data_IF_130446759906
#
_entry.id   IF_130446759906
#
_cell.length_a   1.000
_cell.length_b   1.000
_cell.length_c   1.000
_cell.angle_alpha   90.00
_cell.angle_beta   90.00
_cell.angle_gamma   90.00
#
_symmetry.space_group_name_H-M   'P 1'
#
loop_
_entity.id
_entity.type
_entity.pdbx_description
1 polymer ?
#
# COMPACT_ATOMS: atom_id res chain seq x y z
N UNK A 1 19.19 8.95 -28.13
CA UNK A 1 19.45 8.25 -26.80
C UNK A 1 18.07 9.18 -25.94
N UNK A 2 16.78 8.42 -26.34
CA UNK A 2 16.07 9.68 -25.50
C UNK A 2 15.75 9.50 -24.14
N UNK A 3 16.11 10.91 -23.35
CA UNK A 3 15.83 11.02 -22.12
C UNK A 3 14.20 10.25 -21.51
N UNK A 4 14.35 9.16 -21.05
CA UNK A 4 13.36 8.94 -20.53
C UNK A 4 12.61 9.94 -19.14
N UNK A 5 12.10 10.84 -19.88
CA UNK A 5 10.98 11.42 -18.49
C UNK A 5 11.03 11.26 -17.75
N UNK A 6 11.40 11.07 -16.80
CA UNK A 6 10.65 10.36 -15.36
C UNK A 6 9.36 11.45 -15.28
N UNK A 7 8.21 10.36 -15.31
CA UNK A 7 6.97 11.44 -15.09
C UNK A 7 6.89 12.26 -13.68
N UNK A 8 6.77 13.65 -13.92
CA UNK A 8 6.68 14.30 -12.90
C UNK A 8 6.01 13.99 -11.84
N UNK A 9 6.83 13.87 -10.82
CA UNK A 9 6.10 13.51 -9.36
C UNK A 9 5.32 13.94 -9.20
N UNK A 10 3.93 12.75 -9.53
CA UNK A 10 2.24 13.29 -8.82
C UNK A 10 2.41 13.43 -7.80
N UNK A 11 2.13 14.35 -6.81
CA UNK A 11 1.90 14.57 -5.60
C UNK A 11 0.87 13.85 -5.46
N UNK A 12 0.53 13.49 -4.27
CA UNK A 12 -0.75 12.18 -3.99
C UNK A 12 -0.69 12.69 -1.94
N UNK A 13 -2.33 12.30 -1.84
CA UNK A 13 -2.23 12.73 -0.42
C UNK A 13 -2.91 11.00 -0.16
N UNK A 14 -2.17 10.87 1.18
CA UNK A 14 -2.31 9.24 1.87
C UNK A 14 -2.57 9.75 3.24
N UNK A 15 -3.49 8.95 3.49
CA UNK A 15 -3.44 8.17 5.01
C UNK A 15 -2.97 7.35 5.44
N UNK A 16 -2.69 7.47 6.84
CA UNK A 16 -2.11 6.17 7.81
C UNK A 16 -3.44 5.58 8.15
N UNK A 17 -4.14 4.53 7.45
CA UNK A 17 -4.87 3.72 8.59
C UNK A 17 -4.78 3.16 9.73
N UNK A 18 -5.15 3.68 10.78
CA UNK A 18 -5.59 2.69 12.03
C UNK A 18 -5.47 1.14 12.31
N UNK A 19 -4.38 0.91 12.92
CA UNK A 19 -4.57 -0.07 13.28
C UNK A 19 -3.22 -1.25 12.82
N UNK A 20 -2.51 -2.31 12.89
CA UNK A 20 -1.86 -3.16 12.64
C UNK A 20 -2.03 -4.70 11.58
N UNK A 21 -1.91 -4.19 10.29
CA UNK A 21 -2.19 -5.63 9.50
C UNK A 21 -1.13 -6.89 9.15
N UNK A 22 -1.56 -8.11 9.28
CA UNK A 22 -0.82 -9.43 8.68
C UNK A 22 -1.37 -9.63 7.85
N UNK A 23 -0.13 -10.46 7.21
CA UNK A 23 -0.27 -11.07 5.65
C UNK A 23 -0.38 -12.68 5.69
N UNK A 24 -1.34 -12.53 4.95
CA UNK A 24 -1.52 -14.44 5.32
C UNK A 24 -1.89 -15.22 3.92
N UNK A 25 -1.10 -16.54 3.52
CA UNK A 25 -1.09 -17.12 2.59
C UNK A 25 -2.69 -17.82 2.46
N UNK A 26 -3.56 -17.64 1.75
CA UNK A 26 -4.80 -18.69 1.40
C UNK A 26 -4.27 -19.71 0.72
N UNK A 27 -4.50 -20.77 0.99
CA UNK A 27 -4.84 -21.83 0.50
C UNK A 27 -6.04 -22.25 -0.42
N UNK A 28 -7.23 -21.72 0.68
CA UNK A 28 -8.58 -21.99 0.45
C UNK A 28 -9.46 -20.76 0.78
N UNK A 29 -9.99 -20.27 -0.69
CA UNK A 29 -10.55 -18.86 -0.58
C UNK A 29 -11.64 -18.80 0.82
N UNK A 30 -12.59 -19.90 0.99
CA UNK A 30 -14.01 -20.51 1.40
C UNK A 30 -13.66 -20.09 2.91
N UNK A 31 -12.20 -20.66 3.36
CA UNK A 31 -11.83 -20.47 4.54
C UNK A 31 -11.48 -18.94 5.34
N UNK A 32 -11.40 -17.62 4.54
CA UNK A 32 -11.33 -16.42 4.70
C UNK A 32 -12.66 -16.00 5.06
N UNK A 33 -13.11 -15.72 6.25
CA UNK A 33 -13.73 -15.01 6.63
C UNK A 33 -13.70 -13.77 6.43
N UNK A 34 -15.31 -12.87 5.85
CA UNK A 34 -15.33 -11.88 5.79
C UNK A 34 -15.42 -10.92 6.63
N UNK A 35 -14.62 -11.11 7.53
CA UNK A 35 -15.12 -10.49 9.04
C UNK A 35 -14.27 -8.86 8.88
N UNK A 36 -14.74 -8.24 9.91
CA UNK A 36 -14.66 -6.72 9.76
C UNK A 36 -12.96 -6.54 10.17
N UNK A 37 -11.81 -7.51 9.73
CA UNK A 37 -10.88 -7.15 9.85
C UNK A 37 -9.98 -7.54 8.79
N UNK A 38 -10.48 -8.51 7.40
CA UNK A 38 -10.09 -8.30 6.26
C UNK A 38 -10.03 -6.49 5.59
N UNK A 39 -9.13 -6.51 5.22
CA UNK A 39 -8.41 -4.84 4.30
C UNK A 39 -8.18 -5.35 2.76
N UNK A 40 -7.68 -6.30 2.39
CA UNK A 40 -7.69 -6.93 1.16
C UNK A 40 -7.59 -8.54 0.82
N UNK A 41 -8.10 -9.05 0.03
CA UNK A 41 -7.97 -10.62 -0.62
C UNK A 41 -7.22 -10.23 -2.06
N UNK A 42 -6.57 -11.09 -2.02
CA UNK A 42 -5.73 -11.44 -3.84
C UNK A 42 -5.65 -12.35 -3.89
N UNK A 43 -6.42 -12.99 -5.32
CA UNK A 43 -6.35 -14.25 -5.83
C UNK A 43 -5.30 -15.09 -6.74
N UNK A 44 -4.39 -15.24 -6.71
CA UNK A 44 -3.46 -15.96 -7.85
C UNK A 44 -3.97 -17.03 -8.13
N UNK A 45 -2.99 -17.68 -9.27
CA UNK A 45 -3.03 -18.75 -9.86
C UNK A 45 -2.76 -20.09 -9.13
N UNK A 46 -2.28 -19.50 -8.42
CA UNK A 46 -1.13 -20.85 -7.11
C UNK A 46 -1.83 -20.65 -5.95
N UNK A 47 -2.83 -19.70 -5.46
CA UNK A 47 -3.55 -19.91 -4.25
C UNK A 47 -3.33 -17.91 -3.69
N UNK A 48 -3.82 -17.49 -2.65
CA UNK A 48 -4.30 -16.40 -2.48
C UNK A 48 -3.64 -15.43 -1.54
N UNK A 49 -3.59 -14.67 -0.95
CA UNK A 49 -3.40 -13.79 0.08
C UNK A 49 -3.94 -12.75 0.86
N UNK A 50 -4.40 -12.72 2.05
CA UNK A 50 -4.76 -12.13 2.61
C UNK A 50 -4.48 -10.89 3.54
N UNK A 51 -4.65 -9.60 3.61
CA UNK A 51 -3.88 -9.15 4.48
C UNK A 51 -5.37 -8.50 5.42
N UNK A 52 -4.95 -8.33 6.93
CA UNK A 52 -6.02 -8.82 8.05
C UNK A 52 -5.56 -8.23 9.29
N UNK A 53 -6.27 -7.15 9.62
CA UNK A 53 -6.27 -6.43 10.95
C UNK A 53 -5.77 -7.02 12.24
N UNK A 54 -4.88 -6.83 12.30
CA UNK A 54 -4.28 -7.74 14.22
C UNK A 54 -3.55 -6.81 14.63
N UNK A 55 -4.04 -5.70 15.73
CA UNK A 55 -3.45 -4.88 16.56
C UNK A 55 -2.35 -5.97 17.29
N UNK A 56 -1.67 -6.33 17.53
CA UNK A 56 -1.37 -7.04 18.83
C UNK A 56 -0.08 -7.83 17.73
N UNK A 57 -0.09 -7.58 16.56
CA UNK A 57 0.81 -8.48 15.65
C UNK A 57 2.61 -7.20 15.92
N UNK A 58 3.66 -7.28 16.68
CA UNK A 58 4.80 -6.89 16.61
C UNK A 58 5.46 -6.74 15.63
N UNK A 59 5.31 -7.74 14.40
CA UNK A 59 6.00 -7.36 13.10
C UNK A 59 5.16 -7.30 12.04
N UNK A 60 4.14 -6.51 12.80
CA UNK A 60 2.70 -6.30 11.41
C UNK A 60 3.48 -5.27 10.41
N UNK A 61 1.76 -4.90 9.39
CA UNK A 61 2.62 -3.81 8.52
C UNK A 61 1.46 -2.74 9.14
N UNK A 62 2.03 -1.25 8.55
CA UNK A 62 1.16 -0.24 8.30
C UNK A 62 0.25 0.44 7.36
N UNK A 63 -0.79 0.39 6.97
CA UNK A 63 -1.69 0.79 5.65
C UNK A 63 -1.36 1.74 5.32
N UNK A 64 -1.06 2.50 4.45
CA UNK A 64 -1.30 3.45 3.60
C UNK A 64 -2.29 3.54 2.85
N UNK A 65 -3.13 4.84 2.52
CA UNK A 65 -4.29 4.79 1.36
C UNK A 65 -4.50 5.74 0.55
N UNK A 66 -4.33 5.75 -0.42
CA UNK A 66 -4.46 7.20 -1.33
C UNK A 66 -5.62 7.81 -2.37
N UNK A 67 -6.86 7.17 -1.84
CA UNK A 67 -7.96 7.11 -2.13
C UNK A 67 -9.00 8.00 -1.86
N UNK A 68 -8.53 8.88 -1.05
CA UNK A 68 -9.57 10.36 -0.42
C UNK A 68 -9.64 11.09 -1.23
N UNK A 69 -9.07 11.15 -2.15
CA UNK A 69 -8.55 12.15 -3.72
C UNK A 69 -9.06 11.05 -4.64
N UNK A 70 -10.07 10.42 -5.31
CA UNK A 70 -10.74 9.93 -5.89
C UNK A 70 -9.98 10.17 -7.39
N UNK A 71 -8.85 9.26 -8.08
CA UNK A 71 -8.14 9.76 -9.35
C UNK A 71 -8.94 8.38 -10.09
N UNK A 72 -9.12 8.91 -11.61
CA UNK A 72 -9.59 8.37 -12.75
C UNK A 72 -8.63 7.23 -12.83
N UNK A 73 -9.24 5.73 -12.59
CA UNK A 73 -8.67 4.07 -12.36
C UNK A 73 -7.89 4.24 -13.79
N UNK A 74 -7.97 5.22 -14.74
CA UNK A 74 -6.95 4.86 -15.89
C UNK A 74 -5.34 5.70 -15.59
N UNK A 75 -5.50 6.22 -15.16
CA UNK A 75 -4.54 7.54 -14.54
C UNK A 75 -3.53 6.59 -14.39
N UNK A 76 -2.28 6.80 -15.36
CA UNK A 76 -0.83 5.73 -15.30
C UNK A 76 -0.40 6.38 -14.29
N UNK A 77 0.49 5.77 -13.94
CA UNK A 77 2.06 5.95 -12.76
C UNK A 77 1.54 6.83 -11.32
N UNK A 78 0.22 6.98 -10.97
CA UNK A 78 -0.31 6.67 -9.75
C UNK A 78 0.58 6.16 -8.55
N UNK A 79 0.42 5.01 -8.73
CA UNK A 79 0.82 3.47 -7.31
C UNK A 79 2.33 3.78 -7.59
N UNK A 80 3.07 3.69 -8.78
CA UNK A 80 4.72 3.76 -8.88
C UNK A 80 4.55 4.93 -9.02
N UNK A 81 4.27 6.28 -8.37
CA UNK A 81 4.96 7.55 -7.88
C UNK A 81 4.87 7.50 -6.18
N UNK A 82 4.17 6.39 -5.43
CA UNK A 82 4.44 5.93 -4.07
C UNK A 82 5.52 4.94 -4.11
N UNK A 83 5.08 4.05 -4.98
CA UNK A 83 6.22 2.77 -4.87
C UNK A 83 7.57 2.44 -4.75
N UNK A 84 8.13 3.70 -6.06
CA UNK A 84 9.15 4.02 -6.45
C UNK A 84 10.53 5.06 -5.31
N UNK A 85 9.78 5.54 -4.97
CA UNK A 85 10.91 6.59 -3.54
C UNK A 85 11.01 5.38 -2.56
N UNK A 86 9.89 4.60 -1.65
CA UNK A 86 9.88 3.65 -1.11
C UNK A 86 11.00 2.78 -1.36
N UNK A 87 11.05 1.84 -2.31
CA UNK A 87 12.14 1.10 -3.27
C UNK A 87 13.61 1.72 -3.12
N UNK A 88 14.07 2.98 -3.64
CA UNK A 88 15.10 3.76 -4.05
C UNK A 88 15.27 3.62 -2.27
N UNK A 89 14.84 3.11 -1.11
CA UNK A 89 15.78 3.15 0.09
C UNK A 89 15.32 2.26 0.61
N UNK A 90 15.15 0.83 -0.43
CA UNK A 90 14.86 -0.60 -0.10
C UNK A 90 13.56 -1.05 1.14
N UNK A 91 12.91 -0.08 0.96
CA UNK A 91 11.53 -0.33 1.76
C UNK A 91 10.73 -1.53 1.48
N UNK A 92 9.88 -2.60 2.08
CA UNK A 92 9.39 -3.86 1.36
C UNK A 92 8.12 -3.28 1.32
N UNK A 93 7.17 -3.29 0.53
CA UNK A 93 6.17 -2.94 -0.10
C UNK A 93 4.87 -4.00 -0.30
N UNK A 94 3.71 -4.49 0.54
CA UNK A 94 2.92 -5.02 -0.09
C UNK A 94 2.15 -3.77 -1.01
N UNK A 95 0.94 -4.35 -1.85
CA UNK A 95 -0.18 -3.26 -2.61
C UNK A 95 -1.00 -4.15 -3.21
N UNK A 96 -2.25 -2.87 -2.66
CA UNK A 96 -3.81 -3.57 -3.24
C UNK A 96 -4.21 -2.56 -4.37
N UNK A 97 -4.60 -2.54 -5.61
CA UNK A 97 -5.10 -1.91 -6.18
C UNK A 97 -7.26 -2.01 -5.62
N UNK A 98 -7.73 -1.02 -5.72
CA UNK A 98 -9.39 -1.23 -5.69
C UNK A 98 -9.86 -0.07 -6.33
N UNK A 99 -11.02 0.14 -6.92
CA UNK A 99 -11.90 1.40 -7.63
C UNK A 99 -11.30 2.66 -7.42
N UNK A 100 -11.44 2.74 -5.94
CA UNK A 100 -11.44 4.48 -5.02
C UNK A 100 -9.96 4.58 -5.13
N UNK A 101 -8.69 3.29 -4.94
CA UNK A 101 -7.67 3.82 -5.15
C UNK A 101 -6.76 2.84 -4.36
N UNK A 102 -5.83 3.09 -3.79
CA UNK A 102 -4.66 1.98 -3.49
C UNK A 102 -3.98 2.00 -2.24
N UNK A 103 -4.20 0.80 -1.58
CA UNK A 103 -3.09 0.17 -0.55
C UNK A 103 -1.45 0.26 -0.87
N UNK A 104 -0.86 0.40 0.20
CA UNK A 104 0.58 0.11 0.52
C UNK A 104 0.77 0.02 1.67
N UNK A 105 1.29 -1.07 2.11
CA UNK A 105 1.58 -1.58 3.01
C UNK A 105 3.45 -1.58 3.01
N UNK A 106 3.45 -1.21 4.38
CA UNK A 106 4.87 -0.97 4.82
C UNK A 106 5.12 -1.48 6.18
N UNK A 107 6.23 -2.45 6.39
CA UNK A 107 6.79 -2.97 7.50
C UNK A 107 6.57 -1.66 9.05
N UNK A 108 5.53 -2.20 9.70
CA UNK A 108 5.03 -1.22 10.92
C UNK A 108 6.56 -0.61 11.37
N UNK A 109 7.37 -1.39 11.75
CA UNK A 109 8.51 -0.79 12.43
C UNK A 109 9.37 0.21 11.66
N UNK A 110 9.20 0.14 10.40
CA UNK A 110 9.26 0.83 9.60
C UNK A 110 8.36 2.73 8.89
N UNK A 111 7.81 2.67 9.27
CA UNK A 111 6.36 3.58 8.75
C UNK A 111 6.83 5.12 9.01
N UNK A 112 7.53 5.39 9.96
CA UNK A 112 7.96 6.73 10.52
C UNK A 112 9.41 7.22 9.08
N UNK A 113 9.85 5.81 8.42
CA UNK A 113 11.16 5.86 7.64
C UNK A 113 10.44 6.15 5.91
N UNK A 114 9.29 5.61 6.07
CA UNK A 114 8.08 5.86 4.74
C UNK A 114 7.66 6.71 4.87
N UNK A 115 6.99 7.01 5.85
CA UNK A 115 6.49 8.71 5.64
C UNK A 115 7.60 9.80 5.39
N UNK A 116 8.45 9.58 6.04
CA UNK A 116 9.44 10.55 5.64
C UNK A 116 9.91 10.61 4.34
N UNK A 117 10.13 9.67 3.42
CA UNK A 117 10.30 9.38 1.94
C UNK A 117 9.62 9.44 1.58
N UNK A 118 8.38 9.49 1.58
CA UNK A 118 7.15 10.10 0.78
C UNK A 118 6.83 11.53 1.05
N UNK A 119 7.16 12.40 1.79
CA UNK A 119 7.03 13.45 2.09
C UNK A 119 8.32 14.35 1.59
N UNK A 120 9.31 13.46 1.55
CA UNK A 120 10.38 14.35 0.35
C UNK A 120 10.12 14.26 -0.69
N UNK A 121 9.68 13.01 -1.35
CA UNK A 121 9.03 12.67 -2.50
C UNK A 121 8.19 13.54 -3.11
N UNK A 122 7.74 14.28 -2.22
CA UNK A 122 6.25 15.87 -2.82
C UNK A 122 4.95 15.05 -2.19
N UNK A 123 5.14 14.18 -1.33
CA UNK A 123 3.30 13.58 -1.25
C UNK A 123 3.20 14.34 -0.01
N UNK A 124 1.86 14.50 0.33
CA UNK A 124 1.23 14.54 1.88
C UNK A 124 0.71 13.57 2.24
N UNK A 125 1.10 13.39 3.40
CA UNK A 125 0.94 11.97 4.73
C UNK A 125 0.14 12.19 5.58
N UNK A 126 -0.87 12.07 6.04
CA UNK A 126 -1.59 12.33 7.47
C UNK A 126 -1.52 10.74 8.02
N UNK A 127 -1.14 11.13 9.49
CA UNK A 127 -0.37 9.90 10.10
C UNK A 127 -1.40 10.22 11.63
#
# INVERSE_FOLDING_TARGET
MNGSSIPAARTQNLRVLEGRFVLERVSDVRTVALGSDLLALVLGPDGGAAMRRDDTAEDGWAALWNGDDAHDPEATGMLSAIVAPLAAVELPVWTAASYDGDLVLVPSGRLEEAVTVLRRAGHQVAV
#
